data_IF_216976483774
#
_entry.id   IF_216976483774
#
_cell.length_a   1.000
_cell.length_b   1.000
_cell.length_c   1.000
_cell.angle_alpha   90.00
_cell.angle_beta   90.00
_cell.angle_gamma   90.00
#
_symmetry.space_group_name_H-M   'P 1'
#
loop_
_entity.id
_entity.type
_entity.pdbx_description
1 polymer ?
#
# COMPACT_ATOMS: atom_id res chain seq x y z
N UNK A 1 -39.58 -41.02 25.94
CA UNK A 1 -38.66 -41.05 24.54
C UNK A 1 -37.50 -39.11 24.84
N UNK A 2 -36.43 -39.52 25.58
CA UNK A 2 -35.93 -38.70 25.75
C UNK A 2 -35.02 -37.60 24.16
N UNK A 3 -35.36 -36.10 24.76
CA UNK A 3 -35.21 -35.78 23.48
C UNK A 3 -34.08 -35.41 23.40
N UNK A 4 -33.07 -35.86 22.68
CA UNK A 4 -31.85 -35.81 21.94
C UNK A 4 -31.23 -34.27 21.44
N UNK A 5 -31.32 -33.07 21.96
CA UNK A 5 -31.19 -31.85 21.16
C UNK A 5 -29.57 -31.89 21.98
N UNK A 6 -29.36 -32.19 20.25
CA UNK A 6 -27.76 -31.68 20.02
C UNK A 6 -27.74 -30.45 19.69
N UNK A 7 -27.15 -29.82 20.53
CA UNK A 7 -26.41 -28.40 20.21
C UNK A 7 -25.63 -28.33 19.47
N UNK A 8 -25.13 -28.14 18.77
CA UNK A 8 -24.55 -27.86 17.79
C UNK A 8 -23.89 -26.70 18.02
N UNK A 9 -22.50 -27.17 18.84
CA UNK A 9 -21.53 -25.66 19.45
C UNK A 9 -21.42 -24.39 18.23
N UNK A 10 -22.12 -23.10 18.42
CA UNK A 10 -21.97 -22.42 17.51
C UNK A 10 -20.05 -22.14 16.85
N UNK A 11 -19.77 -22.55 15.78
CA UNK A 11 -18.76 -22.08 15.32
C UNK A 11 -18.32 -20.87 15.13
N UNK A 12 -17.98 -20.35 16.11
CA UNK A 12 -17.87 -18.46 16.38
C UNK A 12 -16.00 -18.62 15.71
N UNK A 13 -15.72 -19.95 15.07
CA UNK A 13 -14.29 -19.33 14.42
C UNK A 13 -14.13 -19.22 12.70
N UNK A 14 -15.40 -18.97 11.71
CA UNK A 14 -15.43 -18.26 11.23
C UNK A 14 -15.53 -17.04 10.61
N UNK A 15 -15.29 -15.82 11.78
CA UNK A 15 -15.44 -14.08 11.17
C UNK A 15 -14.66 -13.27 12.07
N UNK A 16 -13.49 -14.00 12.43
CA UNK A 16 -11.87 -13.14 12.73
C UNK A 16 -11.67 -12.84 10.82
N UNK A 17 -12.47 -11.60 11.12
CA UNK A 17 -11.78 -11.07 9.47
C UNK A 17 -10.38 -10.70 9.84
N UNK A 18 -9.40 -11.08 9.88
CA UNK A 18 -8.17 -10.62 9.47
C UNK A 18 -8.42 -9.63 8.46
N UNK A 19 -8.95 -8.89 8.29
CA UNK A 19 -8.74 -7.93 7.23
C UNK A 19 -9.10 -6.71 8.84
N UNK A 20 -8.18 -6.81 10.01
CA UNK A 20 -7.62 -5.69 10.37
C UNK A 20 -6.76 -4.93 9.10
N UNK A 21 -6.98 -4.03 8.30
CA UNK A 21 -6.40 -3.75 7.26
C UNK A 21 -5.40 -2.69 7.99
N UNK A 22 -4.26 -3.78 7.63
CA UNK A 22 -3.13 -2.53 7.68
C UNK A 22 -3.30 -1.20 6.73
N UNK A 23 -4.26 -0.19 7.33
CA UNK A 23 -3.99 1.09 7.21
C UNK A 23 -2.82 1.38 7.73
N UNK A 24 -2.43 1.61 6.59
CA UNK A 24 -0.86 1.87 6.60
C UNK A 24 -1.06 3.39 6.95
N UNK A 25 -0.95 3.97 8.70
CA UNK A 25 -0.57 5.71 8.57
C UNK A 25 -0.65 6.63 7.71
N UNK A 26 0.48 5.95 6.61
CA UNK A 26 0.92 6.97 5.34
C UNK A 26 0.59 6.04 4.19
N UNK A 27 -0.79 6.05 3.61
CA UNK A 27 -1.36 5.77 2.04
C UNK A 27 -0.55 6.66 0.99
N UNK A 28 0.45 6.56 0.36
CA UNK A 28 0.38 7.64 -0.56
C UNK A 28 -0.74 7.05 -1.60
N UNK A 29 -1.73 8.74 -2.50
CA UNK A 29 -2.21 8.33 -3.45
C UNK A 29 -1.38 8.61 -4.81
N UNK A 30 -2.38 7.39 -5.32
CA UNK A 30 -1.45 7.23 -6.61
C UNK A 30 -0.80 8.56 -7.45
N UNK A 31 -1.77 9.65 -7.56
CA UNK A 31 -1.89 10.74 -7.83
C UNK A 31 -0.12 11.44 -7.65
N UNK A 32 0.19 10.85 -6.42
CA UNK A 32 1.41 11.73 -5.66
C UNK A 32 2.58 11.16 -5.87
N UNK A 33 2.53 10.02 -6.62
CA UNK A 33 3.42 9.13 -6.95
C UNK A 33 3.72 9.47 -8.23
N UNK A 34 2.69 9.97 -9.35
CA UNK A 34 3.12 10.17 -10.71
C UNK A 34 3.27 11.50 -10.54
N UNK A 35 3.13 12.74 -9.80
CA UNK A 35 3.56 13.96 -9.63
C UNK A 35 5.26 13.96 -9.70
N UNK A 36 5.81 13.28 -8.79
CA UNK A 36 6.93 12.52 -8.11
C UNK A 36 7.64 12.02 -9.01
N UNK A 37 7.31 10.88 -9.98
CA UNK A 37 7.85 10.48 -10.84
C UNK A 37 8.64 11.76 -11.72
N UNK A 38 7.71 12.38 -12.19
CA UNK A 38 7.70 13.47 -13.55
C UNK A 38 8.71 14.69 -12.81
N UNK A 39 8.30 14.92 -11.73
CA UNK A 39 9.76 15.49 -11.00
C UNK A 39 11.21 14.89 -11.27
N UNK A 40 11.34 13.46 -10.79
CA UNK A 40 12.74 12.78 -11.12
C UNK A 40 12.82 13.33 -12.35
N UNK A 41 12.36 12.69 -13.31
CA UNK A 41 12.43 12.89 -14.47
C UNK A 41 13.00 14.04 -15.45
N UNK A 42 12.13 15.29 -14.61
CA UNK A 42 12.70 16.56 -14.84
C UNK A 42 14.11 16.83 -14.36
N UNK A 43 14.46 16.05 -13.06
CA UNK A 43 15.95 16.95 -12.60
C UNK A 43 16.79 15.86 -13.01
N UNK A 44 16.47 14.63 -13.77
CA UNK A 44 17.63 13.98 -14.29
C UNK A 44 17.72 14.70 -15.71
N UNK A 45 16.62 15.25 -16.46
CA UNK A 45 16.69 15.86 -17.76
C UNK A 45 17.82 17.15 -17.37
N UNK A 46 17.35 18.14 -16.71
CA UNK A 46 18.51 19.21 -16.30
C UNK A 46 19.28 18.57 -15.53
N UNK A 47 19.77 18.12 -14.77
CA UNK A 47 21.31 16.93 -14.75
C UNK A 47 22.00 16.44 -16.07
N UNK A 48 20.80 15.96 -17.16
CA UNK A 48 21.99 15.77 -18.35
C UNK A 48 22.40 16.98 -19.04
N UNK A 49 21.37 17.63 -19.06
CA UNK A 49 21.75 19.02 -20.11
C UNK A 49 22.89 19.98 -19.43
N UNK A 50 22.37 19.70 -17.78
CA UNK A 50 23.58 20.48 -17.65
C UNK A 50 24.56 19.85 -16.82
N UNK A 51 24.51 18.77 -16.28
CA UNK A 51 25.61 17.72 -15.57
C UNK A 51 26.71 17.81 -16.22
N UNK A 52 27.24 18.10 -17.33
CA UNK A 52 28.39 18.33 -18.39
C UNK A 52 29.20 19.50 -17.87
N UNK A 53 28.23 20.72 -17.79
CA UNK A 53 28.34 21.99 -17.21
C UNK A 53 28.64 22.48 -15.86
N UNK A 54 28.32 21.46 -14.78
CA UNK A 54 28.44 21.81 -13.79
C UNK A 54 28.99 20.46 -12.82
N UNK A 55 29.25 19.38 -13.31
CA UNK A 55 29.90 18.04 -12.42
C UNK A 55 31.58 18.03 -13.34
N UNK A 56 32.21 18.92 -14.35
CA UNK A 56 33.18 19.50 -14.51
C UNK A 56 34.04 18.26 -15.04
N UNK A 57 33.39 17.16 -15.89
CA UNK A 57 34.40 16.40 -16.39
C UNK A 57 34.55 16.39 -17.87
#
# INVERSE_FOLDING_TARGET
>A
MADKKVQMPTSTAGLTRYFEDYRSKLEFKPGTIIIFSVIVILITIILHIYGGSILGF
#
